data_IF_503637944345
#
_entry.id   IF_503637944345
#
_cell.length_a   1.000
_cell.length_b   1.000
_cell.length_c   1.000
_cell.angle_alpha   90.00
_cell.angle_beta   90.00
_cell.angle_gamma   90.00
#
_symmetry.space_group_name_H-M   'P 1'
#
loop_
_entity.id
_entity.type
_entity.pdbx_description
1 polymer ?
#
# COMPACT_ATOMS: atom_id res chain seq x y z
N UNK A 1 27.77 57.74 -36.62
CA UNK A 1 27.92 58.90 -35.29
C UNK A 1 26.26 58.36 -34.80
N UNK A 2 26.76 58.11 -33.10
CA UNK A 2 25.67 57.53 -32.17
C UNK A 2 24.94 56.33 -31.38
N UNK A 3 26.14 56.14 -31.16
CA UNK A 3 25.92 55.10 -29.71
C UNK A 3 25.26 55.78 -28.50
N UNK A 4 24.00 55.19 -28.26
CA UNK A 4 22.88 55.54 -27.00
C UNK A 4 22.58 54.34 -26.37
N UNK A 5 23.37 53.70 -26.33
CA UNK A 5 23.90 53.41 -24.91
C UNK A 5 22.34 52.75 -23.89
N UNK A 6 21.72 51.60 -24.04
CA UNK A 6 20.70 50.90 -23.40
C UNK A 6 20.95 50.42 -21.94
N UNK A 7 22.07 50.91 -21.33
CA UNK A 7 22.62 50.28 -19.77
C UNK A 7 22.06 50.87 -19.20
N UNK A 8 20.93 51.57 -19.10
CA UNK A 8 20.32 52.00 -17.65
C UNK A 8 18.82 51.34 -17.69
N UNK A 9 18.14 51.14 -18.83
CA UNK A 9 17.33 49.67 -18.10
C UNK A 9 17.87 48.77 -17.68
N UNK A 10 18.75 47.96 -17.71
CA UNK A 10 19.72 46.51 -18.00
C UNK A 10 19.46 46.64 -15.73
N UNK A 11 19.84 47.70 -15.20
CA UNK A 11 20.19 48.45 -13.96
C UNK A 11 18.56 48.29 -12.95
N UNK A 12 17.82 49.16 -13.59
CA UNK A 12 16.26 48.71 -12.96
C UNK A 12 15.29 47.30 -12.98
N UNK A 13 15.95 46.73 -14.40
CA UNK A 13 15.92 45.37 -14.01
C UNK A 13 16.30 44.30 -13.39
N UNK A 14 18.01 44.74 -13.00
CA UNK A 14 18.48 43.63 -12.35
C UNK A 14 18.25 44.08 -10.47
N UNK A 15 18.42 45.11 -10.72
CA UNK A 15 17.10 45.43 -8.88
C UNK A 15 16.29 44.91 -8.68
N UNK A 16 15.26 44.61 -9.47
CA UNK A 16 14.14 44.19 -9.29
C UNK A 16 14.22 42.67 -8.96
N UNK A 17 15.22 42.07 -10.11
CA UNK A 17 15.35 40.65 -10.48
C UNK A 17 16.23 40.34 -8.66
N UNK A 18 16.77 40.98 -8.14
CA UNK A 18 17.13 40.90 -6.62
C UNK A 18 16.70 41.14 -5.81
N UNK A 19 15.85 41.78 -5.94
CA UNK A 19 14.08 41.79 -4.35
C UNK A 19 13.67 40.13 -4.78
N UNK A 20 13.62 39.65 -6.06
CA UNK A 20 12.64 38.74 -5.96
C UNK A 20 13.72 37.22 -5.62
N UNK A 21 15.10 37.40 -5.14
CA UNK A 21 15.84 35.95 -4.63
C UNK A 21 15.95 35.93 -3.46
N UNK A 22 15.61 36.99 -2.61
CA UNK A 22 16.12 36.58 -1.36
C UNK A 22 14.44 36.20 -0.47
N UNK A 23 13.58 36.16 -1.25
CA UNK A 23 11.93 35.47 -0.42
C UNK A 23 12.03 34.07 -0.88
N UNK A 24 13.36 33.39 -1.72
CA UNK A 24 12.86 31.81 -1.68
C UNK A 24 13.71 30.80 -0.98
N UNK A 25 14.31 31.42 -0.01
CA UNK A 25 15.16 31.06 1.11
C UNK A 25 14.68 29.64 2.26
N UNK A 26 12.89 29.72 2.12
CA UNK A 26 12.12 28.97 3.24
C UNK A 26 11.17 28.87 2.71
N UNK A 27 10.95 27.25 2.36
CA UNK A 27 9.74 26.03 2.27
C UNK A 27 10.53 24.98 0.75
N UNK A 28 10.60 24.08 0.96
CA UNK A 28 9.97 22.41 2.16
C UNK A 28 11.09 22.07 2.15
N UNK A 29 11.97 21.54 3.32
CA UNK A 29 12.55 20.58 3.26
C UNK A 29 11.14 19.17 3.54
N UNK A 30 11.57 18.07 1.70
CA UNK A 30 10.37 16.84 1.62
C UNK A 30 9.21 17.62 1.72
N UNK A 31 8.50 18.59 0.69
CA UNK A 31 7.44 19.08 0.85
C UNK A 31 6.75 17.55 0.71
N UNK A 32 5.89 17.45 1.79
CA UNK A 32 4.45 16.87 2.02
C UNK A 32 4.52 15.71 1.12
N UNK A 33 5.23 14.94 0.45
CA UNK A 33 4.38 13.27 -0.04
C UNK A 33 3.94 12.80 0.97
N UNK A 34 2.19 12.87 1.35
CA UNK A 34 1.53 12.12 2.03
C UNK A 34 2.28 10.79 1.40
N UNK A 35 3.09 9.83 1.81
CA UNK A 35 3.46 8.59 2.35
C UNK A 35 2.34 8.08 2.09
N UNK A 36 1.59 7.78 1.07
CA UNK A 36 0.55 7.24 0.98
C UNK A 36 0.73 5.93 1.77
N UNK A 37 0.24 4.96 2.91
CA UNK A 37 0.14 3.99 3.45
C UNK A 37 0.11 3.19 2.25
N UNK A 38 1.11 2.92 1.63
CA UNK A 38 0.47 2.06 0.49
C UNK A 38 0.07 0.74 1.31
N UNK A 39 -1.16 0.05 2.08
CA UNK A 39 -1.70 -1.53 2.21
C UNK A 39 -1.19 -2.53 1.25
N UNK A 40 0.19 -2.39 0.66
CA UNK A 40 1.14 -3.92 0.07
C UNK A 40 1.83 -4.27 1.63
N UNK A 41 1.35 -5.66 1.52
CA UNK A 41 1.85 -6.59 2.72
C UNK A 41 2.92 -7.28 1.88
N UNK A 42 3.82 -7.68 2.18
CA UNK A 42 4.86 -8.59 2.10
C UNK A 42 4.50 -10.12 2.24
N UNK A 43 4.20 -10.79 1.55
CA UNK A 43 3.49 -12.45 1.41
C UNK A 43 4.55 -13.38 1.60
N UNK A 44 4.52 -14.09 2.19
CA UNK A 44 5.41 -14.92 2.78
C UNK A 44 5.76 -16.42 1.49
N UNK A 45 6.62 -16.38 0.67
CA UNK A 45 7.30 -17.24 -0.28
C UNK A 45 6.31 -16.32 -1.49
N UNK A 46 6.53 -15.28 -1.57
CA UNK A 46 6.16 -14.73 -2.57
C UNK A 46 7.01 -13.24 -2.88
N UNK A 47 7.19 -13.18 -4.12
CA UNK A 47 8.99 -11.74 -4.18
C UNK A 47 7.78 -10.40 -4.37
N UNK A 48 6.23 -10.81 -4.63
CA UNK A 48 5.63 -9.26 -5.01
C UNK A 48 4.87 -9.44 -3.18
N UNK A 49 4.36 -8.24 -3.41
CA UNK A 49 3.88 -7.47 -2.23
C UNK A 49 1.67 -7.33 -2.96
N UNK A 50 1.11 -7.67 -2.09
CA UNK A 50 -0.27 -7.48 -2.37
C UNK A 50 -0.93 -6.22 -1.59
N UNK A 51 -1.67 -5.47 -2.11
CA UNK A 51 -2.77 -4.47 -1.63
C UNK A 51 -4.05 -5.31 -1.31
N UNK A 52 -3.74 -4.99 -0.53
CA UNK A 52 -5.29 -5.32 0.57
C UNK A 52 -6.49 -4.43 0.78
N UNK A 53 -5.80 -3.44 -0.15
CA UNK A 53 -6.95 -2.29 0.02
C UNK A 53 -8.14 -2.73 -1.76
N UNK A 54 -7.70 -3.68 -2.21
CA UNK A 54 -8.08 -3.70 -3.41
C UNK A 54 -9.40 -4.06 -3.42
N UNK A 55 -10.30 -3.51 -4.07
CA UNK A 55 -12.08 -3.34 -3.91
C UNK A 55 -12.39 -5.06 -4.05
N UNK A 56 -11.15 -5.98 -5.02
CA UNK A 56 -11.67 -7.22 -5.16
C UNK A 56 -11.89 -8.08 -3.88
N UNK A 57 -11.06 -7.61 -2.99
CA UNK A 57 -10.32 -8.49 -1.66
C UNK A 57 -12.41 -8.59 -0.74
N UNK A 58 -12.90 -9.31 -0.39
CA UNK A 58 -13.90 -9.62 0.86
C UNK A 58 -12.50 -9.38 1.99
N UNK A 59 -12.65 -8.07 2.72
CA UNK A 59 -12.43 -8.68 4.69
C UNK A 59 -13.34 -9.52 5.63
N UNK A 60 -12.43 -10.59 6.27
CA UNK A 60 -12.81 -10.72 7.30
C UNK A 60 -12.29 -10.69 8.36
N UNK A 61 -13.01 -10.21 9.88
CA UNK A 61 -12.28 -9.66 10.79
C UNK A 61 -12.10 -11.00 11.45
N UNK A 62 -11.03 -11.12 12.10
CA UNK A 62 -11.05 -12.42 13.09
C UNK A 62 -11.03 -12.03 13.90
N UNK A 63 -11.48 -10.98 14.61
CA UNK A 63 -11.16 -10.26 15.97
C UNK A 63 -11.80 -11.72 17.13
N UNK A 64 -10.80 -11.42 18.00
CA UNK A 64 -10.88 -12.89 18.96
C UNK A 64 -10.25 -14.39 18.79
N UNK A 65 -9.76 -13.79 17.57
CA UNK A 65 -8.60 -15.12 17.48
C UNK A 65 -6.93 -15.05 18.01
N UNK A 66 -6.28 -15.78 18.80
CA UNK A 66 -5.28 -15.31 19.37
C UNK A 66 -4.01 -15.69 18.19
N UNK A 67 -4.47 -16.22 16.97
CA UNK A 67 -3.53 -16.91 15.93
C UNK A 67 -3.57 -16.36 14.55
N UNK A 68 -4.91 -15.75 14.49
CA UNK A 68 -5.50 -15.02 13.25
C UNK A 68 -5.60 -13.68 13.00
N UNK A 69 -4.88 -12.76 12.58
CA UNK A 69 -5.55 -11.39 12.95
C UNK A 69 -6.03 -10.92 11.72
N UNK A 70 -6.11 -11.32 10.89
CA UNK A 70 -7.15 -10.80 9.81
C UNK A 70 -6.83 -11.93 8.71
N UNK A 71 -8.29 -11.42 7.57
CA UNK A 71 -7.46 -12.84 5.87
C UNK A 71 -8.88 -11.61 5.04
N UNK A 72 -8.72 -11.99 4.23
CA UNK A 72 -8.62 -11.20 2.86
C UNK A 72 -9.07 -12.90 2.06
N UNK A 73 -9.72 -12.64 0.93
CA UNK A 73 -10.37 -13.38 0.17
C UNK A 73 -10.76 -12.58 -1.36
N UNK A 74 -10.12 -12.53 -2.51
CA UNK A 74 -10.36 -12.61 -3.65
C UNK A 74 -11.14 -13.93 -4.39
N UNK A 75 -12.86 -13.80 -4.50
CA UNK A 75 -13.76 -14.89 -5.10
C UNK A 75 -13.12 -14.83 -6.74
N UNK A 76 -12.92 -14.10 -7.24
CA UNK A 76 -12.66 -13.84 -8.91
C UNK A 76 -11.13 -15.01 -8.99
N UNK A 77 -10.42 -14.46 -8.35
CA UNK A 77 -8.80 -15.78 -8.62
C UNK A 77 -8.83 -16.36 -7.70
N UNK A 78 -9.69 -16.85 -6.83
CA UNK A 78 -9.27 -17.97 -5.75
C UNK A 78 -8.51 -17.61 -5.02
N UNK A 79 -8.06 -16.55 -4.24
CA UNK A 79 -6.82 -16.03 -4.07
C UNK A 79 -7.39 -15.41 -2.65
N UNK A 80 -6.40 -15.95 -1.64
CA UNK A 80 -6.70 -15.99 -0.42
C UNK A 80 -5.53 -15.20 0.35
N UNK A 81 -5.39 -13.84 0.94
CA UNK A 81 -4.05 -13.45 2.05
C UNK A 81 -4.75 -13.91 3.48
N UNK A 82 -3.81 -13.91 4.04
CA UNK A 82 -3.90 -14.67 5.91
C UNK A 82 -3.35 -13.80 6.54
N UNK A 83 -3.58 -13.12 7.54
CA UNK A 83 -2.43 -12.43 8.27
C UNK A 83 -2.36 -13.38 9.41
N UNK A 84 -0.94 -14.45 9.57
CA UNK A 84 -0.92 -15.19 10.86
C UNK A 84 0.42 -14.45 12.09
N UNK A 85 0.17 -14.19 13.11
CA UNK A 85 0.76 -13.56 14.41
C UNK A 85 1.55 -12.36 13.25
N UNK A 86 1.08 -11.93 12.66
CA UNK A 86 1.42 -10.75 12.32
C UNK A 86 2.60 -11.27 10.65
N UNK A 87 2.38 -12.77 10.34
CA UNK A 87 2.75 -12.36 9.29
C UNK A 87 1.97 -12.96 8.22
N UNK A 88 1.62 -12.39 7.03
CA UNK A 88 0.82 -12.21 5.81
C UNK A 88 1.75 -13.63 4.65
N UNK A 89 0.29 -14.77 4.90
CA UNK A 89 0.65 -16.24 3.66
C UNK A 89 -0.33 -15.92 2.66
N UNK A 90 -0.35 -16.56 1.65
CA UNK A 90 -0.97 -16.26 0.45
C UNK A 90 -1.06 -17.85 -0.02
N UNK A 91 -2.43 -17.74 -0.43
CA UNK A 91 -2.88 -19.19 -1.10
C UNK A 91 -3.67 -18.88 -2.73
N UNK A 92 -3.12 -19.50 -3.26
CA UNK A 92 -4.07 -19.61 -4.65
C UNK A 92 -5.00 -21.08 -4.93
N UNK A 93 -6.35 -20.85 -5.77
CA UNK A 93 -6.99 -21.61 -6.24
C UNK A 93 -7.72 -22.60 -5.00
N UNK A 94 -7.75 -21.64 -4.03
CA UNK A 94 -8.58 -21.62 -2.93
C UNK A 94 -10.29 -21.74 -3.20
N UNK A 95 -11.06 -22.87 -3.11
CA UNK A 95 -12.47 -22.66 -3.58
C UNK A 95 -13.47 -21.09 -2.37
N UNK A 96 -14.25 -20.87 -3.08
CA UNK A 96 -15.26 -19.89 -2.15
C UNK A 96 -15.83 -19.98 -1.31
N UNK A 97 -16.24 -21.68 -1.35
CA UNK A 97 -17.00 -22.64 -0.46
C UNK A 97 -15.99 -22.60 1.08
N UNK A 98 -14.62 -23.32 0.37
CA UNK A 98 -13.75 -22.94 1.93
C UNK A 98 -14.08 -21.83 2.69
N UNK A 99 -13.85 -20.92 1.97
CA UNK A 99 -14.13 -19.32 2.66
C UNK A 99 -15.04 -19.11 3.66
N UNK A 100 -16.22 -19.71 2.45
CA UNK A 100 -17.71 -19.53 2.89
C UNK A 100 -17.72 -20.08 4.30
N UNK A 101 -17.30 -21.55 4.70
CA UNK A 101 -17.14 -22.31 5.44
C UNK A 101 -16.13 -21.68 6.56
N UNK A 102 -14.78 -20.98 6.50
CA UNK A 102 -14.08 -20.43 7.50
C UNK A 102 -14.84 -19.05 7.98
N UNK A 103 -15.25 -17.89 7.16
CA UNK A 103 -16.13 -17.29 7.70
C UNK A 103 -17.32 -18.18 8.86
N UNK A 104 -17.81 -18.77 8.82
CA UNK A 104 -19.01 -19.20 10.26
C UNK A 104 -18.06 -20.62 11.05
N UNK A 105 -16.60 -20.67 10.75
CA UNK A 105 -16.35 -21.52 11.87
C UNK A 105 -16.38 -20.49 13.07
N UNK A 106 -16.37 -21.76 14.04
CA UNK A 106 -16.68 -21.60 15.69
C UNK A 106 -15.20 -21.13 16.04
N UNK A 107 -14.24 -21.58 15.25
CA UNK A 107 -12.43 -21.39 15.75
C UNK A 107 -12.15 -21.30 14.32
N UNK A 108 -11.43 -20.01 14.10
CA UNK A 108 -10.93 -19.29 12.67
C UNK A 108 -9.47 -20.82 12.62
N UNK A 109 -8.55 -20.81 14.26
CA UNK A 109 -7.33 -21.09 14.04
C UNK A 109 -7.57 -22.78 13.84
N UNK A 110 -8.64 -23.76 14.17
CA UNK A 110 -8.90 -25.24 13.75
C UNK A 110 -9.32 -25.10 12.76
N UNK A 111 -9.75 -24.69 12.51
CA UNK A 111 -10.52 -24.69 10.77
C UNK A 111 -9.27 -24.46 9.91
N UNK A 112 -8.30 -23.42 9.68
CA UNK A 112 -7.09 -23.12 9.34
C UNK A 112 -6.66 -24.01 9.01
N UNK A 113 -6.47 -24.69 10.15
CA UNK A 113 -5.10 -25.91 10.17
C UNK A 113 -5.91 -27.49 9.97
N UNK A 114 -7.06 -27.57 9.73
CA UNK A 114 -7.67 -28.87 9.43
C UNK A 114 -8.09 -28.89 7.78
N UNK A 115 -8.86 -27.44 7.41
CA UNK A 115 -8.83 -27.15 6.02
C UNK A 115 -7.86 -26.66 5.15
N UNK A 116 -7.08 -25.30 5.25
CA UNK A 116 -6.53 -24.47 4.48
C UNK A 116 -4.92 -24.84 4.76
N UNK A 117 -4.50 -25.00 5.47
CA UNK A 117 -2.63 -25.15 6.06
C UNK A 117 -2.41 -26.22 5.46
N UNK A 118 -1.62 -26.13 4.29
CA UNK A 118 -0.62 -27.14 3.18
C UNK A 118 -1.71 -27.59 2.12
N UNK A 119 -3.06 -27.48 2.37
CA UNK A 119 -3.69 -27.53 1.07
C UNK A 119 -3.85 -26.94 -0.06
N UNK A 120 -3.50 -25.72 -0.15
CA UNK A 120 -3.70 -24.84 -1.33
C UNK A 120 -2.11 -24.06 -1.17
N UNK A 121 -1.32 -23.80 -2.43
CA UNK A 121 -0.09 -23.50 -2.65
C UNK A 121 -0.49 -22.36 -3.36
N UNK A 122 0.69 -21.23 -3.78
CA UNK A 122 0.92 -20.59 -4.90
C UNK A 122 2.19 -21.55 -5.25
N UNK A 123 1.95 -21.90 -6.42
CA UNK A 123 3.30 -22.85 -7.13
C UNK A 123 3.94 -21.74 -8.29
#
# INVERSE_FOLDING_TARGET
MIKRNIRWHYLFHVALALALCLTVLVTDGCGNEECNQSNYVDVKYSDSSVNLEDSRFEYLSTAGSSFINGAWYDSAEEYMVIELSGTYYHYCGMPESIWKEFKKAGSFGTYYNDWIKGKYGCD
#
